data_IF_641055918615
#
_entry.id   IF_641055918615
#
_cell.length_a   1.000
_cell.length_b   1.000
_cell.length_c   1.000
_cell.angle_alpha   90.00
_cell.angle_beta   90.00
_cell.angle_gamma   90.00
#
_symmetry.space_group_name_H-M   'P 1'
#
loop_
_entity.id
_entity.type
_entity.pdbx_description
1 polymer ?
#
# COMPACT_ATOMS: atom_id res chain seq x y z
N UNK A 1 19.07 -28.67 -6.71
CA UNK A 1 18.55 -27.24 -6.87
C UNK A 1 17.40 -27.34 -6.06
N UNK A 2 17.94 -26.77 -5.42
CA UNK A 2 16.33 -25.98 -4.45
C UNK A 2 15.87 -24.95 -5.07
N UNK A 3 14.75 -24.80 -5.79
CA UNK A 3 14.19 -24.01 -6.46
C UNK A 3 14.35 -22.88 -5.81
N UNK A 4 14.89 -21.88 -6.60
CA UNK A 4 15.45 -20.04 -6.73
C UNK A 4 13.85 -19.89 -6.91
N UNK A 5 13.02 -20.16 -7.99
CA UNK A 5 11.50 -19.98 -7.91
C UNK A 5 10.91 -19.87 -6.25
N UNK A 6 11.41 -20.82 -5.08
CA UNK A 6 10.04 -20.97 -3.76
C UNK A 6 10.80 -19.79 -2.82
N UNK A 7 11.88 -19.56 -3.43
CA UNK A 7 12.82 -18.69 -1.82
C UNK A 7 12.54 -17.00 -2.60
N UNK A 8 12.48 -16.98 -3.91
CA UNK A 8 12.12 -15.98 -4.45
C UNK A 8 10.45 -15.47 -4.63
N UNK A 9 9.44 -16.15 -4.60
CA UNK A 9 8.32 -16.22 -3.98
C UNK A 9 8.06 -15.77 -2.35
N UNK A 10 9.01 -16.84 -1.64
CA UNK A 10 8.80 -16.40 -0.24
C UNK A 10 9.60 -14.75 0.19
N UNK A 11 10.63 -14.71 -0.82
CA UNK A 11 11.11 -13.24 -0.20
C UNK A 11 9.84 -12.27 -0.79
N UNK A 12 9.30 -12.37 -1.38
CA UNK A 12 8.47 -11.47 -2.44
C UNK A 12 7.34 -11.31 -1.80
N UNK A 13 6.55 -12.34 -1.02
CA UNK A 13 5.50 -12.69 -0.06
C UNK A 13 5.81 -12.17 1.13
N UNK A 14 6.88 -12.02 1.25
CA UNK A 14 7.87 -11.89 2.89
C UNK A 14 7.93 -9.89 3.06
N UNK A 15 7.85 -9.54 1.81
CA UNK A 15 8.20 -8.11 1.68
C UNK A 15 6.50 -7.56 1.81
N UNK A 16 6.11 -8.14 0.83
CA UNK A 16 4.38 -7.56 0.95
C UNK A 16 3.60 -8.27 2.28
N UNK A 17 3.97 -9.04 3.05
CA UNK A 17 3.30 -9.05 4.24
C UNK A 17 4.07 -8.86 5.05
N UNK A 18 5.29 -8.33 5.82
CA UNK A 18 5.95 -7.44 6.15
C UNK A 18 5.67 -5.83 6.25
N UNK A 19 4.91 -5.08 4.89
CA UNK A 19 4.03 -4.18 4.28
C UNK A 19 2.75 -4.32 4.65
N UNK A 20 2.43 -5.13 4.62
CA UNK A 20 0.90 -5.53 5.40
C UNK A 20 0.38 -4.94 5.67
N UNK A 21 0.54 -3.61 6.86
CA UNK A 21 0.05 -2.51 6.90
C UNK A 21 -0.14 -1.20 6.02
N UNK A 22 1.13 -1.23 4.98
CA UNK A 22 0.40 -0.61 3.45
C UNK A 22 -0.35 -1.30 2.69
N UNK A 23 -0.87 -2.39 2.31
CA UNK A 23 -1.47 -3.31 1.98
C UNK A 23 -3.15 -3.05 2.50
N UNK A 24 -3.19 -2.55 3.59
CA UNK A 24 -4.38 -3.23 4.48
C UNK A 24 -4.99 -1.55 4.44
N UNK A 25 -3.82 -0.78 4.50
CA UNK A 25 -4.04 0.64 4.08
C UNK A 25 -4.73 1.30 2.99
N UNK A 26 -4.40 0.39 1.77
CA UNK A 26 -4.44 1.08 0.18
C UNK A 26 -5.52 0.26 0.36
N UNK A 27 -6.64 -0.83 0.64
CA UNK A 27 -7.42 -1.61 0.39
C UNK A 27 -8.72 -1.07 1.61
N UNK A 28 -8.08 0.08 2.27
CA UNK A 28 -9.08 1.04 3.33
C UNK A 28 -9.30 2.09 1.99
N UNK A 29 -7.95 2.68 1.98
CA UNK A 29 -8.46 3.83 0.73
C UNK A 29 -9.16 3.23 -0.79
N UNK A 30 -9.17 2.28 -1.10
CA UNK A 30 -9.78 2.14 -2.18
C UNK A 30 -11.46 1.77 -1.86
N UNK A 31 -11.67 1.06 -0.46
CA UNK A 31 -12.84 0.97 -0.30
C UNK A 31 -13.94 2.39 0.06
N UNK A 32 -12.84 3.33 0.98
CA UNK A 32 -13.51 4.54 1.26
C UNK A 32 -13.76 5.54 -0.04
N UNK A 33 -12.96 5.74 -0.83
CA UNK A 33 -13.25 6.09 -2.40
C UNK A 33 -14.42 5.45 -2.89
N UNK A 34 -14.43 4.27 -3.07
CA UNK A 34 -15.87 3.61 -3.86
C UNK A 34 -16.78 4.04 -3.13
N UNK A 35 -16.86 3.56 -1.58
CA UNK A 35 -17.90 4.29 -0.87
C UNK A 35 -18.60 5.54 -1.41
N UNK A 36 -17.34 6.70 -0.78
CA UNK A 36 -17.77 7.99 -1.63
C UNK A 36 -18.55 8.35 -2.90
N UNK A 37 -17.66 7.55 -3.87
CA UNK A 37 -17.97 7.93 -5.53
C UNK A 37 -19.51 7.03 -5.63
N UNK A 38 -19.88 6.16 -4.93
CA UNK A 38 -21.05 5.11 -5.19
C UNK A 38 -21.99 5.77 -4.38
N UNK A 39 -21.70 5.96 -3.36
CA UNK A 39 -23.27 6.67 -2.60
C UNK A 39 -23.39 8.01 -2.30
N UNK A 40 -22.42 8.91 -2.36
CA UNK A 40 -22.26 10.27 -2.32
C UNK A 40 -22.12 11.00 -3.65
N UNK A 41 -22.52 10.38 -4.51
CA UNK A 41 -22.14 10.54 -5.98
C UNK A 41 -21.11 11.93 -6.25
N UNK A 42 -19.88 11.55 -5.53
CA UNK A 42 -18.69 12.64 -5.75
C UNK A 42 -18.45 12.13 -6.87
N UNK A 43 -17.84 13.44 -7.53
CA UNK A 43 -17.70 13.53 -9.19
C UNK A 43 -16.15 13.04 -9.37
N UNK A 44 -16.24 11.95 -10.49
CA UNK A 44 -15.44 10.82 -10.71
C UNK A 44 -13.92 11.31 -10.81
N UNK A 45 -14.29 12.95 -11.12
CA UNK A 45 -12.42 13.42 -11.26
C UNK A 45 -12.07 13.58 -10.03
N UNK A 46 -12.82 13.85 -8.86
CA UNK A 46 -12.09 14.00 -7.24
C UNK A 46 -12.29 12.82 -6.79
N UNK A 47 -12.56 11.61 -7.20
CA UNK A 47 -12.56 10.22 -6.42
C UNK A 47 -11.27 9.74 -7.36
N UNK A 48 -10.86 9.81 -8.17
CA UNK A 48 -9.76 9.72 -9.03
C UNK A 48 -8.80 10.35 -8.20
N UNK A 49 -8.05 12.03 -7.94
CA UNK A 49 -7.33 12.60 -7.48
C UNK A 49 -7.37 11.95 -6.11
N UNK A 50 -8.58 11.56 -5.63
CA UNK A 50 -8.03 11.03 -3.99
C UNK A 50 -7.69 9.49 -3.68
N UNK A 51 -7.83 8.80 -5.01
CA UNK A 51 -7.07 7.86 -4.59
C UNK A 51 -5.40 7.47 -5.50
N UNK A 52 -4.83 8.48 -6.31
CA UNK A 52 -4.39 8.87 -6.56
C UNK A 52 -3.13 9.89 -5.65
N UNK A 53 -3.48 10.49 -4.79
CA UNK A 53 -2.69 11.35 -3.72
C UNK A 53 -2.41 10.52 -2.63
N UNK A 54 -4.05 9.45 -2.24
CA UNK A 54 -3.68 8.81 -0.83
C UNK A 54 -3.08 7.89 -1.44
N UNK A 55 -3.18 7.25 -2.35
CA UNK A 55 -2.16 6.09 -2.64
C UNK A 55 -0.91 6.86 -2.92
N UNK A 56 -0.02 7.65 -3.06
CA UNK A 56 0.80 8.43 -3.23
C UNK A 56 1.68 8.73 -1.57
N UNK A 57 0.46 8.67 -0.85
CA UNK A 57 0.81 9.36 0.41
C UNK A 57 1.17 7.61 1.85
N UNK A 58 0.43 6.73 1.10
CA UNK A 58 0.25 5.65 1.33
C UNK A 58 1.94 5.28 1.38
N UNK A 59 2.38 5.36 -0.36
CA UNK A 59 3.18 4.95 0.03
C UNK A 59 4.95 5.56 0.64
N UNK A 60 4.57 6.88 0.19
CA UNK A 60 5.15 7.54 1.30
C UNK A 60 5.69 7.25 2.62
N UNK A 61 4.76 7.04 3.32
CA UNK A 61 4.79 6.35 4.71
C UNK A 61 5.20 4.92 4.54
N UNK A 62 5.37 4.52 3.91
CA UNK A 62 5.86 2.91 3.78
C UNK A 62 7.68 3.74 3.79
N UNK A 63 7.54 3.98 2.46
CA UNK A 63 9.31 4.28 2.21
C UNK A 63 9.83 5.26 3.68
N UNK A 64 8.91 6.23 4.06
CA UNK A 64 9.38 6.72 5.42
C UNK A 64 9.76 5.52 6.55
N UNK A 65 8.80 4.82 7.09
CA UNK A 65 8.65 4.20 8.05
C UNK A 65 9.98 3.06 7.86
N UNK A 66 10.20 2.66 6.65
CA UNK A 66 11.19 1.80 6.24
C UNK A 66 12.48 2.60 6.43
N UNK A 67 12.92 3.90 6.44
CA UNK A 67 13.87 4.58 6.20
C UNK A 67 14.06 4.71 7.54
N UNK A 68 12.52 5.12 8.69
CA UNK A 68 13.33 5.39 10.18
C UNK A 68 13.17 4.00 10.98
N UNK A 69 13.19 2.59 10.30
CA UNK A 69 13.06 1.71 10.96
C UNK A 69 14.82 1.02 10.71
N UNK A 70 15.61 1.35 9.30
CA UNK A 70 16.84 1.12 8.71
C UNK A 70 17.98 1.92 9.76
N UNK A 71 17.33 3.04 10.44
CA UNK A 71 18.21 3.85 10.80
C UNK A 71 18.02 3.70 12.65
N UNK A 72 17.21 2.94 13.14
CA UNK A 72 17.15 2.82 14.54
C UNK A 72 17.90 1.13 14.94
N UNK A 73 18.39 0.46 13.39
CA UNK A 73 19.19 -0.83 13.88
C UNK A 73 20.80 -0.81 13.87
N UNK A 74 21.12 0.66 13.67
CA UNK A 74 22.85 1.28 13.99
C UNK A 74 22.99 1.21 15.50
#
# INVERSE_FOLDING_TARGET
MMNILKVALKEFFGMFIDDGALALAALLLIAAVGVLVKFAHVDALLGAALLLFGCLLILAESVARAARQKFQRK
#
